data_IF_805536839245
#
_entry.id   IF_805536839245
#
_cell.length_a   1.000
_cell.length_b   1.000
_cell.length_c   1.000
_cell.angle_alpha   90.00
_cell.angle_beta   90.00
_cell.angle_gamma   90.00
#
_symmetry.space_group_name_H-M   'P 1'
#
loop_
_entity.id
_entity.type
_entity.pdbx_description
1 polymer ?
#
# COMPACT_ATOMS: atom_id res chain seq x y z
N UNK A 1 -2.76 65.15 9.38
CA UNK A 1 -2.40 64.11 8.23
C UNK A 1 -2.35 63.40 8.93
N UNK A 2 -3.80 62.32 9.85
CA UNK A 2 -3.80 61.12 10.30
C UNK A 2 -3.56 59.73 9.81
N UNK A 3 -2.53 59.70 9.99
CA UNK A 3 -2.62 58.08 9.72
C UNK A 3 -3.05 56.93 10.03
N UNK A 4 -4.03 56.35 9.63
CA UNK A 4 -4.96 55.24 10.49
C UNK A 4 -4.27 54.26 9.87
N UNK A 5 -3.64 53.20 10.42
CA UNK A 5 -3.09 51.75 10.63
C UNK A 5 -4.12 50.57 10.13
N UNK A 6 -4.57 50.54 9.34
CA UNK A 6 -5.71 48.95 9.49
C UNK A 6 -4.89 48.05 9.76
N UNK A 7 -5.13 47.75 10.91
CA UNK A 7 -4.97 46.34 11.61
C UNK A 7 -5.50 45.02 10.79
N UNK A 8 -4.40 44.46 9.73
CA UNK A 8 -5.66 43.40 9.57
C UNK A 8 -5.87 42.16 10.33
N UNK A 9 -6.75 41.54 10.94
CA UNK A 9 -7.13 40.64 11.41
C UNK A 9 -6.90 39.01 10.56
N UNK A 10 -5.65 38.27 10.47
CA UNK A 10 -5.98 37.39 9.76
C UNK A 10 -6.54 36.22 10.62
N UNK A 11 -7.68 36.18 10.81
CA UNK A 11 -8.48 34.83 11.03
C UNK A 11 -7.70 33.41 10.75
N UNK A 12 -7.06 33.38 11.75
CA UNK A 12 -6.75 31.84 11.04
C UNK A 12 -7.74 30.81 11.39
N UNK A 13 -8.16 30.14 10.32
CA UNK A 13 -9.73 29.34 10.35
C UNK A 13 -8.82 27.80 11.09
N UNK A 14 -8.81 28.07 12.48
CA UNK A 14 -8.70 26.70 13.05
C UNK A 14 -9.52 25.37 12.51
N UNK A 15 -8.14 24.30 12.67
CA UNK A 15 -9.25 23.02 12.42
C UNK A 15 -10.49 22.89 13.24
N UNK A 16 -11.31 22.50 13.00
CA UNK A 16 -12.45 22.39 13.51
C UNK A 16 -12.51 21.63 15.31
N UNK A 17 -13.86 21.74 15.67
CA UNK A 17 -13.89 21.25 17.22
C UNK A 17 -12.97 20.25 17.22
N UNK A 18 -11.88 20.34 18.34
CA UNK A 18 -11.36 18.72 19.03
C UNK A 18 -12.77 17.73 18.84
N UNK A 19 -12.49 16.53 18.47
CA UNK A 19 -13.13 15.35 18.98
C UNK A 19 -13.28 15.26 20.63
N UNK A 20 -14.30 14.93 20.67
CA UNK A 20 -14.55 14.06 22.10
C UNK A 20 -13.99 12.94 22.26
N UNK A 21 -13.63 12.30 23.75
CA UNK A 21 -13.18 10.82 24.06
C UNK A 21 -13.80 9.80 23.17
N UNK A 22 -15.49 10.00 23.17
CA UNK A 22 -16.07 9.02 22.53
C UNK A 22 -15.97 8.59 21.38
N UNK A 23 -15.58 9.93 20.21
CA UNK A 23 -15.64 9.87 18.90
C UNK A 23 -14.18 9.58 19.14
N UNK A 24 -13.22 9.80 19.44
CA UNK A 24 -11.69 9.30 19.46
C UNK A 24 -11.86 7.83 19.75
N UNK A 25 -12.12 7.14 20.40
CA UNK A 25 -12.51 5.60 21.13
C UNK A 25 -13.11 4.81 19.37
N UNK A 26 -13.93 5.59 18.91
CA UNK A 26 -14.60 4.93 17.77
C UNK A 26 -13.82 5.30 16.88
N UNK A 27 -13.30 6.20 16.54
CA UNK A 27 -11.82 6.61 15.47
C UNK A 27 -11.06 5.68 15.34
N UNK A 28 -10.21 5.15 16.83
CA UNK A 28 -9.27 4.21 16.84
C UNK A 28 -9.65 2.70 16.79
N UNK A 29 -11.13 2.27 17.55
CA UNK A 29 -11.77 1.14 16.91
C UNK A 29 -11.79 1.12 15.29
N UNK A 30 -12.18 1.92 14.57
CA UNK A 30 -12.48 2.16 13.07
C UNK A 30 -11.31 1.80 12.79
N UNK A 31 -9.56 2.69 12.95
CA UNK A 31 -8.74 2.62 12.75
C UNK A 31 -7.94 1.03 12.34
N UNK A 32 -8.32 0.35 13.25
CA UNK A 32 -7.86 -0.67 14.19
C UNK A 32 -8.46 -1.61 13.21
N UNK A 33 -9.94 -1.63 12.39
CA UNK A 33 -9.96 -2.34 11.46
C UNK A 33 -9.34 -2.01 9.78
N UNK A 34 -8.95 -1.16 9.75
CA UNK A 34 -7.91 -0.65 8.87
C UNK A 34 -6.72 -1.40 8.96
N UNK A 35 -6.44 -1.18 9.85
CA UNK A 35 -5.32 -1.69 9.81
C UNK A 35 -4.57 -3.45 9.59
N UNK A 36 -5.99 -3.81 10.35
CA UNK A 36 -5.79 -5.71 9.91
C UNK A 36 -5.65 -5.71 8.21
N UNK A 37 -6.50 -4.88 7.55
CA UNK A 37 -6.09 -5.02 5.98
C UNK A 37 -5.29 -4.51 5.16
N UNK A 38 -4.53 -3.46 5.87
CA UNK A 38 -2.92 -2.94 5.68
C UNK A 38 -2.04 -4.01 5.91
N UNK A 39 -2.25 -4.92 7.27
CA UNK A 39 -1.12 -5.80 7.25
C UNK A 39 -1.57 -7.15 6.70
N UNK A 40 -2.66 -7.65 5.89
CA UNK A 40 -2.79 -8.28 5.29
C UNK A 40 -1.44 -9.01 4.29
N UNK A 41 -1.22 -10.31 4.25
CA UNK A 41 -0.33 -10.39 3.22
C UNK A 41 -0.53 -10.28 1.37
N UNK A 42 -1.63 -9.96 1.42
CA UNK A 42 -2.07 -9.75 -0.02
C UNK A 42 -1.67 -8.52 -0.43
N UNK A 43 -1.49 -6.90 0.40
CA UNK A 43 -0.85 -6.13 0.60
C UNK A 43 0.64 -6.26 1.17
N UNK A 44 0.68 -6.58 1.54
CA UNK A 44 2.11 -6.32 2.61
C UNK A 44 3.44 -7.76 1.53
N UNK A 45 2.91 -8.52 1.12
CA UNK A 45 3.95 -8.71 -0.18
C UNK A 45 3.82 -8.04 -1.75
N UNK A 46 3.42 -7.19 -1.53
CA UNK A 46 3.59 -6.12 -2.47
C UNK A 46 4.25 -4.94 -2.52
N UNK A 47 3.59 -4.46 -1.10
CA UNK A 47 3.73 -3.10 -0.36
C UNK A 47 4.57 -3.30 0.30
N UNK A 48 6.20 -3.10 -0.36
CA UNK A 48 7.20 -3.23 0.43
C UNK A 48 8.04 -2.38 -0.20
N UNK A 49 9.14 -2.11 0.96
CA UNK A 49 10.42 -0.93 0.72
C UNK A 49 11.17 -1.10 -0.46
N UNK A 50 11.58 -2.57 -0.49
CA UNK A 50 12.46 -3.08 -1.21
C UNK A 50 11.57 -3.28 -2.58
N UNK A 51 12.88 -3.88 -3.55
CA UNK A 51 12.59 -4.48 -4.78
C UNK A 51 12.20 -5.97 -5.11
N UNK A 52 12.57 -6.71 -3.97
CA UNK A 52 12.03 -8.44 -3.77
C UNK A 52 10.77 -8.69 -3.38
N UNK A 53 9.48 -8.32 -4.07
CA UNK A 53 8.20 -9.08 -3.75
C UNK A 53 8.24 -10.30 -1.82
N UNK A 54 7.27 -10.30 -1.10
CA UNK A 54 7.22 -11.27 -0.93
C UNK A 54 6.31 -12.00 -0.65
N UNK A 55 6.27 -13.42 -0.65
CA UNK A 55 4.97 -14.44 -1.54
C UNK A 55 4.93 -15.44 0.26
N UNK A 56 3.87 -15.98 -0.16
CA UNK A 56 3.25 -16.42 1.21
C UNK A 56 2.72 -15.97 2.17
N UNK A 57 1.37 -16.25 3.00
CA UNK A 57 1.13 -15.66 4.43
C UNK A 57 2.22 -15.35 5.47
N UNK A 58 3.31 -16.00 5.10
CA UNK A 58 4.36 -15.92 6.05
C UNK A 58 5.38 -14.77 5.70
N UNK A 59 4.81 -14.08 4.67
CA UNK A 59 5.93 -13.17 3.79
C UNK A 59 6.98 -13.31 3.59
N UNK A 60 7.50 -14.51 3.04
CA UNK A 60 8.79 -15.09 2.52
C UNK A 60 9.33 -14.38 1.49
N UNK A 61 10.18 -14.06 1.17
CA UNK A 61 11.50 -13.62 0.11
C UNK A 61 10.76 -14.25 -1.23
N UNK A 62 10.44 -13.66 -2.37
CA UNK A 62 9.50 -14.69 -3.37
C UNK A 62 11.04 -14.95 -3.75
N UNK A 63 10.72 -16.53 -4.60
CA UNK A 63 11.88 -17.42 -4.63
C UNK A 63 11.82 -17.01 -6.11
N UNK A 64 13.38 -17.20 -6.69
CA UNK A 64 13.49 -17.05 -8.35
C UNK A 64 14.45 -16.14 -8.73
N UNK A 65 14.53 -14.99 -7.10
CA UNK A 65 14.95 -14.19 -7.15
C UNK A 65 14.35 -12.64 -7.97
N UNK A 66 12.98 -12.73 -7.87
CA UNK A 66 11.91 -12.01 -8.49
C UNK A 66 12.27 -10.48 -7.90
N UNK A 67 12.29 -9.28 -9.29
CA UNK A 67 12.38 -8.39 -8.33
C UNK A 67 11.36 -7.52 -9.21
N UNK A 68 11.13 -6.55 -8.67
CA UNK A 68 9.78 -5.82 -8.94
C UNK A 68 10.54 -5.09 -10.83
N UNK A 69 11.61 -4.75 -10.65
CA UNK A 69 11.60 -3.44 -12.06
C UNK A 69 10.85 -2.62 -12.26
N UNK A 70 11.71 -1.59 -13.07
CA UNK A 70 11.45 -0.09 -13.12
C UNK A 70 9.77 0.40 -12.97
N UNK A 71 8.73 -0.32 -13.57
CA UNK A 71 7.54 0.22 -13.78
C UNK A 71 6.70 -1.20 -13.12
N UNK A 72 7.27 -2.04 -12.43
CA UNK A 72 6.85 -3.06 -11.11
C UNK A 72 6.17 -4.62 -11.66
N UNK A 73 6.55 -4.29 -13.20
CA UNK A 73 6.15 -5.64 -13.89
C UNK A 73 7.17 -6.67 -13.75
N UNK A 74 7.95 -6.70 -13.22
CA UNK A 74 9.61 -7.72 -12.88
C UNK A 74 10.59 -7.22 -13.81
N UNK A 75 11.90 -7.45 -13.29
CA UNK A 75 12.90 -7.19 -14.02
C UNK A 75 12.87 -7.48 -15.34
N UNK A 76 13.67 -7.43 -16.45
CA UNK A 76 14.07 -7.52 -17.76
C UNK A 76 14.44 -9.23 -17.79
N UNK A 77 13.93 -9.74 -18.48
CA UNK A 77 13.86 -11.21 -18.76
C UNK A 77 12.80 -12.20 -17.63
N UNK A 78 12.29 -11.61 -17.30
CA UNK A 78 11.35 -11.63 -15.85
C UNK A 78 10.16 -11.74 -15.36
N UNK A 79 9.81 -11.01 -15.69
CA UNK A 79 8.35 -10.62 -16.06
C UNK A 79 7.21 -11.42 -15.08
N UNK A 80 6.47 -10.38 -14.30
CA UNK A 80 5.84 -10.73 -13.40
C UNK A 80 4.26 -11.94 -14.16
N UNK A 81 4.34 -11.56 -15.50
CA UNK A 81 3.29 -12.47 -16.27
C UNK A 81 3.75 -13.90 -16.55
N UNK A 82 5.10 -14.22 -16.32
CA UNK A 82 5.62 -15.79 -16.66
C UNK A 82 5.06 -16.71 -15.72
N UNK A 83 4.58 -15.89 -14.43
CA UNK A 83 3.63 -16.87 -13.65
C UNK A 83 2.51 -16.57 -13.80
N UNK A 84 2.07 -15.43 -13.36
CA UNK A 84 0.98 -14.36 -12.73
C UNK A 84 -0.13 -14.55 -13.83
N UNK A 85 -0.83 -14.99 -14.37
CA UNK A 85 -2.04 -14.56 -15.15
C UNK A 85 -3.08 -13.55 -14.91
N UNK A 86 -4.24 -13.64 -15.72
CA UNK A 86 -5.02 -12.80 -15.36
C UNK A 86 -6.04 -12.96 -14.30
N UNK A 87 -5.59 -14.69 -13.60
CA UNK A 87 -6.58 -15.19 -12.84
C UNK A 87 -6.35 -16.25 -12.02
N UNK A 88 -6.75 -16.79 -11.15
CA UNK A 88 -6.11 -17.45 -10.20
C UNK A 88 -5.91 -19.07 -11.11
N UNK A 89 -4.49 -19.53 -10.84
CA UNK A 89 -4.87 -21.02 -11.75
C UNK A 89 -5.85 -21.86 -10.69
N UNK A 90 -5.92 -22.99 -11.73
CA UNK A 90 -7.16 -23.90 -10.89
C UNK A 90 -6.96 -24.74 -9.84
N UNK A 91 -7.13 -24.76 -8.96
CA UNK A 91 -7.34 -25.55 -7.82
C UNK A 91 -6.33 -27.10 -8.02
N UNK A 92 -6.54 -27.88 -9.16
CA UNK A 92 -5.73 -29.19 -9.42
C UNK A 92 -4.07 -28.33 -9.58
N UNK A 93 -3.96 -27.37 -9.66
CA UNK A 93 -1.98 -27.11 -10.21
C UNK A 93 -1.63 -27.16 -8.10
N UNK A 94 -2.51 -27.39 -7.03
CA UNK A 94 -2.15 -27.43 -5.80
C UNK A 94 -2.11 -25.75 -5.00
N UNK A 95 -1.96 -25.83 -4.18
CA UNK A 95 -2.03 -24.75 -2.72
C UNK A 95 -0.55 -23.89 -3.20
N UNK A 96 0.27 -24.01 -3.35
CA UNK A 96 1.33 -23.08 -3.71
C UNK A 96 1.08 -22.53 -4.91
N UNK A 97 0.18 -22.94 -6.21
CA UNK A 97 0.06 -22.43 -7.75
C UNK A 97 0.27 -20.62 -7.42
N UNK A 98 0.47 -19.89 -8.29
CA UNK A 98 1.09 -18.83 -8.66
C UNK A 98 -0.68 -18.14 -8.47
N UNK A 99 -0.65 -16.86 -7.23
CA UNK A 99 -2.17 -16.44 -7.72
C UNK A 99 -2.13 -15.45 -8.91
N UNK A 100 -3.34 -15.08 -9.46
CA UNK A 100 -3.21 -14.25 -10.81
C UNK A 100 -4.21 -13.33 -10.58
N UNK A 101 -4.11 -11.66 -11.20
CA UNK A 101 -5.23 -10.87 -11.33
C UNK A 101 -4.98 -10.42 -12.76
N UNK A 102 -6.27 -9.27 -13.18
CA UNK A 102 -5.78 -9.04 -14.39
C UNK A 102 -4.69 -7.52 -14.06
N UNK A 103 -3.74 -7.64 -14.79
CA UNK A 103 -2.94 -5.98 -14.23
C UNK A 103 -1.79 -6.59 -13.29
N UNK A 104 -1.32 -7.54 -13.16
CA UNK A 104 -0.70 -8.17 -12.10
C UNK A 104 0.43 -7.17 -12.39
N UNK A 105 1.28 -6.64 -10.87
CA UNK A 105 2.07 -5.78 -11.10
C UNK A 105 2.32 -5.46 -9.51
N UNK A 106 3.43 -4.91 -9.19
CA UNK A 106 3.69 -4.52 -8.53
C UNK A 106 3.61 -2.75 -8.17
N UNK A 107 3.61 -2.11 -6.84
CA UNK A 107 3.49 -0.77 -6.90
C UNK A 107 4.75 0.16 -7.48
N UNK A 108 4.80 0.54 -8.49
CA UNK A 108 5.86 1.58 -9.25
C UNK A 108 7.07 1.84 -7.91
N UNK A 109 8.06 2.44 -8.07
CA UNK A 109 9.27 2.80 -7.18
C UNK A 109 8.96 3.40 -6.61
N UNK A 110 8.07 4.56 -7.55
CA UNK A 110 8.23 6.12 -6.84
C UNK A 110 6.96 6.12 -5.89
N UNK A 111 5.93 4.87 -5.55
CA UNK A 111 4.75 4.57 -5.04
C UNK A 111 5.22 3.32 -4.19
N UNK A 112 6.29 2.93 -3.43
CA UNK A 112 6.48 2.09 -3.00
C UNK A 112 6.81 2.92 -1.55
N UNK A 113 6.29 1.91 -0.28
CA UNK A 113 6.33 2.40 1.12
C UNK A 113 7.99 2.95 1.57
N UNK A 114 8.01 3.81 1.83
CA UNK A 114 9.54 3.88 2.87
C UNK A 114 9.15 2.95 3.83
N UNK A 115 10.41 2.19 3.97
CA UNK A 115 11.14 1.57 4.97
C UNK A 115 11.09 2.40 6.53
#
# INVERSE_FOLDING_TARGET
>A
MRNGALLSLILVAGCGPRPTPEERAEAVTAFATVQQVFQHPRCQNCHIPGDAPLQYDAGLTHTMDVERGPEGHGAEGLPCSTCHGDANSPASYGPNAPPGAPHWALPGQSTRWPG
#
